data_IF_716353102891
#
_entry.id   IF_716353102891
#
_cell.length_a   1.000
_cell.length_b   1.000
_cell.length_c   1.000
_cell.angle_alpha   90.00
_cell.angle_beta   90.00
_cell.angle_gamma   90.00
#
_symmetry.space_group_name_H-M   'P 1'
#
loop_
_entity.id
_entity.type
_entity.pdbx_description
1 polymer ?
#
# COMPACT_ATOMS: atom_id res chain seq x y z
N UNK A 1 14.96 51.79 -13.75
CA UNK A 1 14.20 51.18 -12.65
C UNK A 1 13.14 49.92 -12.82
N UNK A 2 12.18 50.36 -14.08
CA UNK A 2 10.84 49.00 -14.10
C UNK A 2 11.73 48.02 -14.92
N UNK A 3 12.12 47.85 -15.62
CA UNK A 3 13.38 46.43 -15.80
C UNK A 3 13.67 45.41 -14.75
N UNK A 4 14.33 46.73 -13.89
CA UNK A 4 14.99 45.45 -12.89
C UNK A 4 14.10 44.96 -11.85
N UNK A 5 12.39 45.46 -11.60
CA UNK A 5 11.27 44.79 -10.98
C UNK A 5 10.69 43.84 -11.69
N UNK A 6 10.45 43.86 -13.01
CA UNK A 6 10.37 42.75 -13.92
C UNK A 6 11.30 41.54 -13.63
N UNK A 7 12.31 42.18 -13.85
CA UNK A 7 13.35 40.40 -13.55
C UNK A 7 13.47 40.26 -12.27
N UNK A 8 13.09 40.82 -10.95
CA UNK A 8 12.94 40.64 -9.44
C UNK A 8 11.48 39.57 -9.62
N UNK A 9 10.66 40.04 -10.63
CA UNK A 9 9.57 39.42 -10.45
C UNK A 9 9.61 37.87 -10.82
N UNK A 10 10.08 37.94 -11.83
CA UNK A 10 10.39 36.88 -12.66
C UNK A 10 11.12 35.78 -11.68
N UNK A 11 12.48 35.92 -11.01
CA UNK A 11 13.26 35.20 -10.30
C UNK A 11 12.10 34.83 -9.27
N UNK A 12 11.43 35.64 -8.42
CA UNK A 12 10.40 35.12 -7.46
C UNK A 12 9.61 33.99 -7.63
N UNK A 13 8.95 33.82 -9.22
CA UNK A 13 7.94 33.26 -10.21
C UNK A 13 8.62 31.78 -10.25
N UNK A 14 9.81 32.13 -10.53
CA UNK A 14 11.22 30.64 -10.62
C UNK A 14 11.45 29.87 -9.73
N UNK A 15 11.04 30.49 -8.14
CA UNK A 15 11.32 29.72 -6.99
C UNK A 15 9.49 28.93 -6.06
N UNK A 16 8.54 29.17 -7.31
CA UNK A 16 7.77 28.56 -6.43
C UNK A 16 7.18 27.62 -7.11
N UNK A 17 7.62 26.63 -8.09
CA UNK A 17 7.25 24.89 -9.39
C UNK A 17 8.15 23.72 -7.87
N UNK A 18 7.59 23.61 -6.54
CA UNK A 18 8.03 22.32 -6.19
C UNK A 18 6.79 21.58 -7.05
N UNK A 19 7.49 20.73 -8.13
CA UNK A 19 7.11 19.76 -8.82
C UNK A 19 7.16 18.61 -7.46
N UNK A 20 5.90 17.94 -6.86
CA UNK A 20 5.40 16.91 -6.33
C UNK A 20 5.81 15.56 -7.19
N UNK A 21 7.19 15.08 -7.64
CA UNK A 21 7.14 13.89 -7.99
C UNK A 21 6.16 12.81 -7.23
N UNK A 22 5.55 11.84 -8.15
CA UNK A 22 4.76 11.46 -8.38
C UNK A 22 5.74 10.19 -7.62
N UNK A 23 4.26 9.75 -6.15
CA UNK A 23 4.75 8.71 -4.76
C UNK A 23 4.78 7.35 -5.60
N UNK A 24 5.69 6.67 -5.92
CA UNK A 24 6.52 5.07 -6.20
C UNK A 24 5.79 4.22 -5.09
N UNK A 25 5.18 3.14 -5.03
CA UNK A 25 4.92 2.24 -4.13
C UNK A 25 5.73 1.15 -4.51
N UNK A 26 6.53 0.45 -3.89
CA UNK A 26 6.92 -0.49 -3.93
C UNK A 26 6.39 -1.93 -2.71
N UNK A 27 5.90 -3.22 -3.30
CA UNK A 27 5.37 -3.98 -2.39
C UNK A 27 6.63 -5.51 -2.42
N UNK A 28 6.45 -5.83 -1.58
CA UNK A 28 6.88 -7.51 -1.34
C UNK A 28 6.36 -8.22 -0.13
N UNK A 29 6.70 -9.47 -0.35
CA UNK A 29 7.21 -10.16 -1.51
C UNK A 29 6.09 -10.31 -2.92
N UNK A 30 6.30 -10.44 -4.15
CA UNK A 30 5.36 -10.10 -5.48
C UNK A 30 4.39 -11.03 -5.54
N UNK A 31 4.74 -12.30 -5.27
CA UNK A 31 3.63 -13.84 -4.93
C UNK A 31 4.57 -15.00 -4.18
N UNK A 32 3.42 -15.26 -3.11
CA UNK A 32 3.95 -16.02 -2.14
C UNK A 32 2.72 -17.21 -2.18
N UNK A 33 2.77 -18.49 -1.48
CA UNK A 33 2.41 -19.05 -1.38
C UNK A 33 2.01 -19.68 0.81
N UNK A 34 1.06 -19.99 0.92
CA UNK A 34 1.43 -19.75 2.41
C UNK A 34 0.21 -20.86 2.53
N UNK A 35 0.66 -21.82 4.05
CA UNK A 35 -0.57 -22.59 4.37
C UNK A 35 -1.01 -21.99 5.32
N UNK A 36 -2.56 -22.75 5.81
CA UNK A 36 -3.56 -22.48 6.63
C UNK A 36 -2.47 -22.42 8.37
N UNK A 37 -2.98 -21.41 8.90
CA UNK A 37 -2.09 -21.56 10.44
C UNK A 37 -0.94 -20.52 9.93
N UNK A 38 -0.15 -20.73 8.97
CA UNK A 38 1.12 -19.80 8.75
C UNK A 38 1.10 -18.23 9.57
N UNK A 39 2.03 -17.66 9.52
CA UNK A 39 1.59 -16.29 9.59
C UNK A 39 2.67 -15.52 8.16
N UNK A 40 1.96 -14.64 7.94
CA UNK A 40 2.92 -13.63 6.28
C UNK A 40 2.90 -12.28 7.50
N UNK A 41 3.86 -12.09 6.47
CA UNK A 41 4.07 -10.41 6.74
C UNK A 41 4.33 -9.53 4.79
N UNK A 42 3.17 -8.67 4.65
CA UNK A 42 3.57 -7.84 3.39
C UNK A 42 4.41 -6.28 3.69
N UNK A 43 4.91 -6.06 2.86
CA UNK A 43 5.69 -4.66 3.00
C UNK A 43 5.60 -4.24 1.76
N UNK A 44 5.63 -2.73 2.20
CA UNK A 44 5.13 -1.39 0.94
C UNK A 44 6.27 -0.58 1.52
N UNK A 45 6.93 -0.22 1.09
CA UNK A 45 8.13 0.69 0.49
C UNK A 45 7.37 2.48 -0.32
N UNK A 46 7.46 3.30 0.77
CA UNK A 46 7.03 4.39 -0.58
C UNK A 46 8.57 5.25 -1.21
N UNK A 47 8.52 5.70 -2.17
CA UNK A 47 9.70 6.77 -2.31
C UNK A 47 9.83 7.91 -1.59
N UNK A 48 8.80 8.14 -1.24
CA UNK A 48 8.44 9.40 -0.02
C UNK A 48 8.21 9.35 1.32
N UNK A 49 8.41 9.78 2.00
CA UNK A 49 7.52 9.95 3.03
C UNK A 49 5.65 9.99 3.01
N UNK A 50 4.97 9.64 3.49
CA UNK A 50 3.82 9.12 3.68
C UNK A 50 2.62 9.26 4.86
N UNK A 51 3.63 9.58 5.96
CA UNK A 51 3.69 9.82 7.31
C UNK A 51 2.73 8.40 8.05
N UNK A 52 1.49 8.41 8.24
CA UNK A 52 0.63 7.43 8.30
C UNK A 52 -0.74 7.31 6.68
N UNK A 53 -0.13 7.75 6.14
CA UNK A 53 -1.54 8.05 4.95
C UNK A 53 -1.41 6.67 4.46
N UNK A 54 -1.45 5.75 4.69
CA UNK A 54 -1.56 4.34 4.12
C UNK A 54 -2.28 3.48 4.64
N UNK A 55 -2.85 2.71 3.28
CA UNK A 55 -4.17 1.81 3.64
C UNK A 55 -3.76 0.69 2.71
N UNK A 56 -4.33 -0.51 3.73
CA UNK A 56 -4.26 -2.21 3.03
C UNK A 56 -5.29 -2.23 2.78
N UNK A 57 -5.70 -3.07 1.42
CA UNK A 57 -6.84 -3.65 0.89
C UNK A 57 -6.38 -5.15 0.37
N UNK A 58 -7.60 -5.74 0.38
CA UNK A 58 -7.91 -7.53 -0.26
C UNK A 58 -8.63 -7.29 -1.42
N UNK A 59 -8.34 -7.85 -2.42
CA UNK A 59 -9.21 -7.96 -3.60
C UNK A 59 -9.05 -9.47 -3.96
N UNK A 60 -10.31 -10.52 -3.63
CA UNK A 60 -10.50 -11.30 -4.07
C UNK A 60 -11.12 -11.17 -6.00
N UNK A 61 -10.97 -12.21 -6.58
CA UNK A 61 -11.50 -12.19 -8.16
C UNK A 61 -12.48 -12.01 -8.23
N UNK A 62 -13.41 -10.93 -8.81
CA UNK A 62 -14.52 -10.37 -9.20
C UNK A 62 -15.15 -9.46 -8.26
N UNK A 63 -14.72 -9.27 -7.04
CA UNK A 63 -14.47 -8.67 -5.91
C UNK A 63 -14.33 -7.20 -5.90
N UNK A 64 -15.06 -6.17 -5.33
CA UNK A 64 -14.53 -5.16 -5.15
C UNK A 64 -12.83 -5.08 -4.28
N UNK A 65 -12.40 -4.14 -4.48
CA UNK A 65 -11.31 -3.77 -3.24
C UNK A 65 -12.16 -3.70 -1.70
N UNK A 66 -11.85 -4.55 -0.67
CA UNK A 66 -11.89 -4.43 0.54
C UNK A 66 -10.97 -3.95 1.71
N UNK A 67 -10.93 -2.72 1.76
CA UNK A 67 -10.41 -2.03 2.91
C UNK A 67 -9.78 -3.08 4.19
N UNK A 68 -8.75 -3.22 4.53
CA UNK A 68 -7.88 -4.26 5.65
C UNK A 68 -7.78 -2.83 6.88
N UNK A 69 -6.74 -2.28 6.87
CA UNK A 69 -5.95 -1.30 7.13
C UNK A 69 -5.82 -0.15 7.01
N UNK A 70 -6.19 0.70 7.58
CA UNK A 70 -6.22 2.76 7.31
C UNK A 70 -5.26 3.32 8.38
N UNK A 71 -4.65 4.41 8.28
CA UNK A 71 -3.77 5.47 8.86
C UNK A 71 -2.59 4.39 9.34
N UNK A 72 -2.23 3.89 8.45
CA UNK A 72 -1.22 2.62 8.30
C UNK A 72 -1.65 1.33 9.94
N UNK A 73 -2.11 1.62 10.87
CA UNK A 73 -2.34 0.89 11.39
C UNK A 73 -3.41 0.79 12.29
N UNK A 74 -4.45 1.25 11.93
CA UNK A 74 -6.04 1.25 12.01
C UNK A 74 -6.64 -0.38 11.33
N UNK A 75 -7.30 -1.13 12.05
CA UNK A 75 -7.56 -1.95 11.54
C UNK A 75 -9.20 -1.68 11.37
N UNK A 76 -10.01 -1.71 9.74
CA UNK A 76 -10.96 -1.46 9.98
C UNK A 76 -11.93 -2.31 10.65
N UNK A 77 -12.94 -1.95 10.94
CA UNK A 77 -14.12 -2.37 11.59
C UNK A 77 -14.51 -3.67 10.61
N UNK A 78 -14.98 -4.92 11.43
CA UNK A 78 -15.30 -6.09 11.10
C UNK A 78 -13.85 -6.81 10.06
N UNK A 79 -13.22 -6.58 10.31
CA UNK A 79 -12.11 -7.36 9.52
C UNK A 79 -11.16 -8.37 11.18
N UNK A 80 -10.89 -9.55 10.64
CA UNK A 80 -10.52 -10.38 12.12
C UNK A 80 -9.63 -9.56 12.65
N UNK A 81 -8.46 -9.88 13.90
CA UNK A 81 -7.86 -9.67 14.87
C UNK A 81 -6.31 -9.77 13.94
N UNK A 82 -6.91 -11.34 13.91
CA UNK A 82 -5.46 -11.52 13.00
C UNK A 82 -4.76 -10.64 11.76
N UNK A 83 -5.23 -9.76 11.30
CA UNK A 83 -4.59 -8.77 10.37
C UNK A 83 -4.25 -7.89 11.74
N UNK A 84 -3.19 -7.15 11.14
CA UNK A 84 -2.24 -5.97 12.35
C UNK A 84 -1.95 -5.09 10.74
N UNK A 85 -1.53 -3.73 10.68
CA UNK A 85 -1.06 -3.17 10.14
C UNK A 85 0.15 -1.99 10.82
N UNK A 86 1.36 -1.91 10.37
CA UNK A 86 2.36 -1.39 11.37
C UNK A 86 3.23 0.12 10.10
N UNK A 87 4.19 0.42 10.67
CA UNK A 87 5.03 1.26 10.09
C UNK A 87 4.34 3.13 9.58
N UNK A 88 5.77 3.74 9.57
CA UNK A 88 5.49 5.03 9.17
C UNK A 88 6.38 5.58 8.10
N UNK A 89 6.19 7.03 7.63
CA UNK A 89 7.33 7.26 6.84
C UNK A 89 7.35 6.66 5.61
N UNK A 90 8.08 5.65 5.69
CA UNK A 90 8.58 5.49 4.24
C UNK A 90 8.79 3.66 4.14
N UNK A 91 8.43 3.02 5.32
CA UNK A 91 8.07 1.72 5.23
C UNK A 91 6.71 1.27 6.04
N UNK A 92 6.24 0.22 5.26
CA UNK A 92 4.79 0.27 6.31
C UNK A 92 4.45 -1.82 6.00
N UNK A 93 4.23 -2.08 6.31
CA UNK A 93 3.66 -3.62 6.53
C UNK A 93 2.58 -4.22 7.19
N UNK A 94 1.86 -5.25 6.23
CA UNK A 94 0.62 -5.66 6.75
C UNK A 94 1.13 -7.37 7.08
N UNK A 95 0.83 -7.69 9.05
CA UNK A 95 0.96 -8.80 9.20
C UNK A 95 -0.14 -9.68 9.22
N UNK A 96 -0.36 -10.75 8.80
CA UNK A 96 -1.67 -11.71 8.85
C UNK A 96 -1.27 -13.00 9.74
N UNK A 97 -1.80 -13.66 11.13
CA UNK A 97 -0.86 -14.24 11.41
C UNK A 97 -2.48 -15.47 11.58
N UNK A 98 -1.99 -16.38 11.75
CA UNK A 98 -3.17 -17.66 11.48
C UNK A 98 -4.16 -17.79 10.30
N UNK A 99 -3.05 -17.64 9.13
CA UNK A 99 -4.14 -17.60 7.84
C UNK A 99 -5.04 -18.16 7.39
N UNK A 100 -6.01 -18.15 7.14
CA UNK A 100 -7.40 -18.56 6.72
C UNK A 100 -7.25 -19.04 5.07
N UNK A 101 -8.13 -20.00 4.64
CA UNK A 101 -7.96 -20.06 3.12
C UNK A 101 -9.15 -19.16 2.02
N UNK A 102 -9.94 -18.82 3.47
CA UNK A 102 -10.36 -16.89 2.99
C UNK A 102 -9.70 -15.90 2.29
N UNK A 103 -8.32 -15.89 3.36
CA UNK A 103 -7.24 -14.95 2.84
C UNK A 103 -6.68 -14.66 1.75
N UNK A 104 -7.29 -15.86 0.78
CA UNK A 104 -6.36 -16.28 -0.70
C UNK A 104 -6.85 -14.74 -1.63
N UNK A 105 -6.00 -14.12 -2.08
CA UNK A 105 -6.31 -12.94 -3.20
C UNK A 105 -5.35 -11.86 -3.34
N UNK A 106 -5.38 -10.79 -3.76
CA UNK A 106 -4.46 -9.91 -4.22
C UNK A 106 -4.72 -8.99 -3.04
N UNK A 107 -3.29 -8.37 -2.34
CA UNK A 107 -3.47 -7.53 -1.57
C UNK A 107 -1.93 -6.24 -2.26
N UNK A 108 -2.83 -5.28 -2.01
CA UNK A 108 -2.26 -3.81 -1.97
C UNK A 108 -2.22 -2.48 -0.99
N UNK A 109 -0.92 -2.03 -0.98
CA UNK A 109 -0.76 -0.83 -0.37
C UNK A 109 -1.66 0.17 -1.18
N UNK A 110 -2.00 1.40 -0.72
CA UNK A 110 -2.43 2.50 -1.53
C UNK A 110 -2.02 3.72 -0.43
N UNK A 111 -1.23 4.90 -0.91
CA UNK A 111 -1.08 6.07 -0.04
C UNK A 111 -2.09 7.20 -0.41
N UNK A 112 -2.46 7.94 0.40
CA UNK A 112 -3.42 9.34 0.40
C UNK A 112 -3.28 10.51 -0.10
N UNK A 113 -1.78 10.73 -0.18
CA UNK A 113 -1.32 12.37 -0.99
C UNK A 113 -1.63 12.86 -1.93
N UNK A 114 -1.38 12.00 -3.16
CA UNK A 114 -1.63 11.70 -4.61
C UNK A 114 -2.82 11.35 -5.42
N UNK A 115 -3.68 12.00 -5.68
CA UNK A 115 -4.86 11.57 -6.55
C UNK A 115 -4.94 10.86 -7.94
N UNK A 116 -3.27 10.30 -8.16
CA UNK A 116 -2.39 9.01 -8.76
C UNK A 116 -1.91 8.37 -7.55
N UNK A 117 -2.43 7.40 -7.57
CA UNK A 117 -0.98 6.24 -6.87
C UNK A 117 -1.33 5.21 -8.20
N UNK A 118 -0.28 4.78 -8.12
CA UNK A 118 0.49 3.56 -9.06
C UNK A 118 -0.14 2.61 -7.92
N UNK A 119 -1.16 1.63 -8.12
CA UNK A 119 -1.11 -0.02 -7.34
C UNK A 119 -0.27 -0.28 -7.76
N UNK A 120 0.62 -1.61 -7.58
CA UNK A 120 1.09 -2.68 -7.92
C UNK A 120 1.02 -3.69 -6.98
N UNK A 121 0.64 -4.42 -7.66
CA UNK A 121 -0.04 -5.86 -7.07
C UNK A 121 0.86 -6.67 -6.02
N UNK A 122 0.18 -6.88 -5.22
CA UNK A 122 1.04 -8.70 -4.89
C UNK A 122 -0.20 -9.43 -4.69
N UNK A 123 -0.08 -10.62 -5.38
CA UNK A 123 -0.82 -12.07 -5.45
C UNK A 123 -0.20 -12.79 -4.70
N UNK A 124 -1.56 -13.30 -3.61
CA UNK A 124 -1.70 -14.06 -2.91
C UNK A 124 -2.17 -15.68 -3.67
N UNK A 125 -1.49 -16.71 -4.25
CA UNK A 125 -2.02 -17.63 -4.41
C UNK A 125 -2.70 -18.53 -3.08
N UNK A 126 -3.63 -19.14 -3.66
CA UNK A 126 -4.12 -20.04 -2.63
C UNK A 126 -2.99 -21.60 -2.66
N UNK A 127 -2.63 -22.06 -1.44
CA UNK A 127 -1.94 -22.80 -1.86
C UNK A 127 -2.67 -23.72 -2.48
N UNK A 128 -2.31 -24.87 -3.78
CA UNK A 128 -2.82 -25.69 -4.35
C UNK A 128 -3.89 -26.76 -3.46
N UNK A 129 -4.93 -26.93 -3.18
CA UNK A 129 -5.69 -28.20 -2.72
C UNK A 129 -4.51 -28.94 -2.64
N UNK A 130 -4.61 -29.57 -1.66
CA UNK A 130 -3.83 -31.19 -1.30
C UNK A 130 -4.71 -31.64 -2.28
N UNK A 131 -3.91 -32.67 -3.18
CA UNK A 131 -4.22 -33.45 -3.99
C UNK A 131 -4.42 -34.92 -3.17
N UNK A 132 -5.89 -34.42 -2.50
CA UNK A 132 -6.65 -35.58 -1.53
C UNK A 132 -7.43 -36.25 -3.31
N UNK A 133 -7.39 -37.25 -3.79
CA UNK A 133 -8.13 -38.37 -4.47
C UNK A 133 -8.87 -38.09 -5.24
N UNK A 134 -8.60 -38.51 -6.20
CA UNK A 134 -9.11 -39.32 -7.00
C UNK A 134 -8.22 -40.04 -8.64
#
# INVERSE_FOLDING_TARGET
MMMVLILLLGTLGLLAHQSFGEIVLTQSPGSQTVSPGDTVTLSCTTSQSVYSNLAWYLQKPEEAPKLLIYAATSRQSGIPDRFSGSGSGTQFSLKISGVQSEDAGDYYCQQGYSGYTQCYSTVQKPPSAVEEVL
#
